data_IF_281338301996
#
_entry.id   IF_281338301996
#
_cell.length_a   1.000
_cell.length_b   1.000
_cell.length_c   1.000
_cell.angle_alpha   90.00
_cell.angle_beta   90.00
_cell.angle_gamma   90.00
#
_symmetry.space_group_name_H-M   'P 1'
#
loop_
_entity.id
_entity.type
_entity.pdbx_description
1 polymer ?
#
# COMPACT_ATOMS: atom_id res chain seq x y z
N UNK A 1 9.32 -9.65 -0.83
CA UNK A 1 9.52 -9.23 0.21
C UNK A 1 8.34 -8.83 1.01
N UNK A 2 7.98 -8.26 2.33
CA UNK A 2 6.85 -8.38 3.23
C UNK A 2 6.39 -6.93 3.67
N UNK A 3 5.05 -6.77 2.89
CA UNK A 3 4.68 -5.40 3.05
C UNK A 3 3.62 -5.23 4.00
N UNK A 4 3.20 -4.39 5.03
CA UNK A 4 1.86 -4.49 5.60
C UNK A 4 1.00 -3.77 5.11
N UNK A 5 -0.25 -3.36 4.96
CA UNK A 5 -1.02 -2.41 4.57
C UNK A 5 -2.54 -2.60 5.35
N UNK A 6 -3.20 -2.02 5.64
CA UNK A 6 -4.47 -1.63 6.09
C UNK A 6 -5.66 -1.20 5.37
N UNK A 7 -6.55 -2.06 5.11
CA UNK A 7 -7.72 -1.22 4.49
C UNK A 7 -8.53 -0.50 5.13
N UNK A 8 -8.84 0.96 5.01
CA UNK A 8 -9.69 1.58 5.43
C UNK A 8 -11.51 0.76 6.60
N UNK A 9 -11.19 1.18 7.63
CA UNK A 9 -12.28 0.54 8.40
C UNK A 9 -11.89 -0.82 9.36
N UNK A 10 -10.84 -1.42 8.17
CA UNK A 10 -10.16 -2.82 8.83
C UNK A 10 -8.89 -2.74 9.22
N UNK A 11 -8.40 -4.15 9.95
CA UNK A 11 -7.14 -4.43 10.98
C UNK A 11 -5.62 -4.27 9.61
N UNK A 12 -4.81 -3.79 10.17
CA UNK A 12 -3.61 -3.94 9.48
C UNK A 12 -3.53 -5.42 9.25
N UNK A 13 -3.07 -5.41 8.01
CA UNK A 13 -2.70 -7.35 7.30
C UNK A 13 -1.05 -6.83 6.82
N UNK A 14 -0.78 -8.03 6.25
CA UNK A 14 0.72 -8.23 5.83
C UNK A 14 0.33 -9.03 4.57
N UNK A 15 1.27 -8.61 3.34
CA UNK A 15 1.55 -9.33 2.50
C UNK A 15 2.51 -9.91 2.50
N UNK A 16 2.42 -11.53 2.72
CA UNK A 16 4.16 -12.07 2.44
C UNK A 16 4.33 -12.26 1.03
N UNK A 17 5.58 -12.47 1.29
CA UNK A 17 6.36 -12.32 -0.28
C UNK A 17 5.88 -11.81 -1.67
N UNK A 18 5.50 -10.21 -1.19
CA UNK A 18 5.10 -9.76 -2.25
C UNK A 18 6.04 -9.54 -3.27
N UNK A 19 6.01 -9.63 -4.68
CA UNK A 19 6.77 -9.70 -5.64
C UNK A 19 6.26 -8.50 -6.72
N UNK A 20 5.45 -7.62 -6.23
CA UNK A 20 4.68 -6.84 -7.54
C UNK A 20 5.99 -5.50 -7.69
N UNK A 21 5.90 -4.99 -8.80
CA UNK A 21 6.77 -4.14 -9.17
C UNK A 21 6.38 -2.68 -9.16
N UNK A 22 5.02 -2.16 -8.68
CA UNK A 22 3.99 -1.05 -8.89
C UNK A 22 3.34 -0.85 -8.29
N UNK A 23 2.90 0.13 -8.11
CA UNK A 23 1.55 0.73 -7.04
C UNK A 23 0.08 -0.33 -7.39
N UNK A 24 -0.23 -0.82 -8.64
CA UNK A 24 -1.07 -1.53 -9.21
C UNK A 24 -0.88 -2.83 -8.76
N UNK A 25 0.50 -3.54 -8.61
CA UNK A 25 0.14 -4.58 -8.38
C UNK A 25 0.31 -5.28 -6.87
N UNK A 26 0.45 -3.88 -6.56
CA UNK A 26 0.20 -4.19 -4.78
C UNK A 26 -1.13 -3.88 -4.69
N UNK A 27 -2.09 -2.75 -4.97
CA UNK A 27 -3.62 -2.54 -5.01
C UNK A 27 -4.25 -3.96 -5.47
N UNK A 28 -3.43 -4.38 -6.85
CA UNK A 28 -4.44 -6.26 -6.86
C UNK A 28 -4.19 -7.53 -5.72
N UNK A 29 -2.75 -7.20 -5.42
CA UNK A 29 -2.66 -8.29 -4.60
C UNK A 29 -3.49 -8.11 -3.12
N UNK A 30 -3.86 -6.70 -2.38
CA UNK A 30 -4.70 -6.43 -1.50
C UNK A 30 -6.13 -6.84 -2.00
N UNK A 31 -6.48 -6.53 -3.22
CA UNK A 31 -7.92 -6.49 -3.65
C UNK A 31 -7.96 -8.17 -3.42
N UNK A 32 -7.44 -8.71 -4.35
CA UNK A 32 -7.33 -10.48 -4.22
C UNK A 32 -7.35 -11.15 -2.52
N UNK A 33 -6.72 -10.50 -2.06
CA UNK A 33 -6.56 -11.19 -0.56
C UNK A 33 -7.59 -11.06 0.39
N UNK A 34 -8.30 -9.38 0.38
CA UNK A 34 -9.32 -8.93 0.93
C UNK A 34 -10.39 -9.70 0.45
N UNK A 35 -10.78 -10.52 -0.72
CA UNK A 35 -12.13 -10.70 -1.51
C UNK A 35 -12.77 -9.44 -1.50
N UNK A 36 -12.16 -8.51 -2.11
CA UNK A 36 -12.88 -7.02 -2.40
C UNK A 36 -13.42 -7.51 -3.76
N UNK A 37 -14.50 -7.69 -3.96
CA UNK A 37 -14.61 -7.87 -5.57
C UNK A 37 -14.55 -6.40 -6.44
N UNK A 38 -13.44 -6.00 -6.68
CA UNK A 38 -13.15 -5.08 -7.24
C UNK A 38 -13.56 -5.01 -8.46
N UNK A 39 -15.06 -3.74 -8.38
CA UNK A 39 -15.27 -3.47 -9.73
C UNK A 39 -14.57 -2.63 -10.29
N UNK A 40 -14.40 -3.38 -11.37
CA UNK A 40 -13.29 -2.33 -12.13
C UNK A 40 -12.67 -1.35 -12.58
N UNK A 41 -13.90 -0.23 -11.56
CA UNK A 41 -13.83 1.01 -12.04
C UNK A 41 -13.29 2.09 -10.89
N UNK A 42 -13.10 0.77 -9.41
CA UNK A 42 -12.41 1.49 -8.09
C UNK A 42 -11.59 1.52 -8.64
N UNK A 43 -10.86 2.61 -8.79
CA UNK A 43 -9.24 3.17 -8.34
C UNK A 43 -9.14 3.61 -6.88
N UNK A 44 -8.48 2.17 -6.15
CA UNK A 44 -7.89 3.03 -4.50
C UNK A 44 -7.14 3.29 -4.97
N UNK A 45 -6.79 4.48 -3.44
CA UNK A 45 -5.86 5.47 -3.37
C UNK A 45 -4.98 4.89 -2.33
N UNK A 46 -3.48 4.77 -2.45
CA UNK A 46 -2.67 4.34 -1.03
C UNK A 46 -1.95 5.49 -0.63
N UNK A 47 -1.60 4.97 0.70
CA UNK A 47 -0.78 6.27 1.16
C UNK A 47 -0.10 5.95 2.30
N UNK A 48 0.92 6.45 2.50
CA UNK A 48 1.86 6.47 3.26
C UNK A 48 2.41 7.58 4.46
N UNK A 49 2.47 6.69 5.85
CA UNK A 49 2.73 8.24 6.52
C UNK A 49 4.17 8.16 7.03
N UNK A 50 4.39 8.99 6.89
CA UNK A 50 6.03 9.09 7.62
C UNK A 50 5.56 9.91 9.02
N UNK A 51 6.77 9.01 9.92
CA UNK A 51 6.48 9.32 11.25
C UNK A 51 6.74 11.11 11.50
N UNK A 52 6.74 12.22 10.81
CA UNK A 52 6.36 13.34 11.27
C UNK A 52 6.27 14.10 9.93
N UNK A 53 5.33 13.68 9.12
CA UNK A 53 4.62 14.40 8.00
C UNK A 53 3.13 13.79 8.22
N UNK A 54 2.18 14.26 7.56
CA UNK A 54 0.97 14.16 6.55
C UNK A 54 0.87 12.96 5.67
N UNK A 55 0.26 12.35 6.07
CA UNK A 55 -0.34 10.87 4.58
C UNK A 55 0.39 11.55 3.24
N UNK A 56 0.86 11.10 2.81
CA UNK A 56 1.86 11.23 1.49
C UNK A 56 0.69 9.89 0.54
N UNK A 57 0.72 10.04 -0.68
CA UNK A 57 -0.23 9.49 -1.58
C UNK A 57 1.19 8.59 -2.33
N UNK A 58 0.47 7.79 -2.05
CA UNK A 58 1.82 6.62 -3.08
C UNK A 58 1.26 6.16 -4.05
N UNK A 59 2.27 7.23 -5.33
CA UNK A 59 1.83 7.22 -6.71
C UNK A 59 3.11 6.21 -7.34
N UNK A 60 2.82 5.98 -8.44
CA UNK A 60 4.03 5.36 -9.36
C UNK A 60 5.65 6.22 -9.70
N UNK A 61 4.96 7.50 -9.42
CA UNK A 61 6.58 8.60 -9.40
C UNK A 61 7.26 8.44 -7.97
N UNK A 62 6.13 8.29 -6.91
CA UNK A 62 6.61 8.00 -5.42
C UNK A 62 7.78 6.78 -5.68
N UNK A 63 7.16 5.64 -5.93
CA UNK A 63 7.65 4.57 -5.82
C UNK A 63 9.28 4.70 -6.74
N UNK A 64 8.86 5.01 -8.12
CA UNK A 64 10.15 5.00 -8.62
C UNK A 64 11.15 6.21 -8.58
N UNK A 65 10.95 7.10 -7.53
CA UNK A 65 11.85 8.01 -6.55
C UNK A 65 12.85 7.22 -5.47
N UNK A 66 11.48 6.39 -5.06
CA UNK A 66 11.97 5.55 -3.49
C UNK A 66 12.87 4.18 -4.49
N UNK A 67 13.02 4.57 -5.60
CA UNK A 67 13.67 2.76 -6.47
C UNK A 67 13.22 1.74 -5.48
N UNK A 68 11.83 1.81 -6.28
CA UNK A 68 10.94 0.81 -5.52
C UNK A 68 10.50 0.18 -3.94
N UNK A 69 9.68 -0.64 -4.27
CA UNK A 69 8.85 -1.40 -2.76
C UNK A 69 10.04 -1.44 -1.72
N UNK A 70 11.06 -2.13 -2.07
CA UNK A 70 11.83 -2.06 -0.50
C UNK A 70 12.72 -1.23 0.22
N UNK A 71 13.37 -0.08 -0.68
CA UNK A 71 13.17 0.84 -0.22
C UNK A 71 12.46 2.00 0.84
N UNK A 72 11.18 2.03 -0.34
CA UNK A 72 10.06 2.38 0.21
C UNK A 72 9.70 2.09 1.84
N UNK A 73 9.82 0.70 1.61
CA UNK A 73 9.32 0.17 3.24
C UNK A 73 10.63 0.78 4.26
N UNK A 74 11.79 0.76 3.99
CA UNK A 74 12.80 1.14 4.82
C UNK A 74 12.67 2.41 5.04
N UNK A 75 12.43 3.60 4.17
CA UNK A 75 12.07 5.20 4.11
C UNK A 75 11.16 5.85 5.09
N UNK A 76 9.85 4.96 4.63
CA UNK A 76 8.66 5.32 5.73
C UNK A 76 8.45 4.24 7.19
N UNK A 77 9.33 3.21 7.20
CA UNK A 77 9.30 2.51 8.25
C UNK A 77 7.98 2.23 7.93
N UNK A 78 7.90 0.94 6.77
CA UNK A 78 6.06 0.21 7.12
C UNK A 78 5.72 -1.08 7.37
N UNK A 79 6.02 -0.65 8.76
CA UNK A 79 5.43 -2.18 9.79
C UNK A 79 3.82 -1.85 10.14
N UNK A 80 3.40 -2.79 10.83
CA UNK A 80 2.11 -3.32 11.76
C UNK A 80 1.37 -2.08 12.09
N UNK A 81 2.34 -1.00 12.81
CA UNK A 81 2.04 0.28 13.61
C UNK A 81 1.75 1.17 12.60
N UNK A 82 2.84 1.46 11.37
CA UNK A 82 2.25 2.10 10.22
C UNK A 82 2.16 1.60 9.00
N UNK A 83 1.32 0.79 8.99
CA UNK A 83 0.89 0.15 7.51
C UNK A 83 0.86 1.40 6.08
N UNK A 84 0.75 0.66 5.23
CA UNK A 84 0.47 1.18 4.11
C UNK A 84 -1.24 1.32 3.90
N UNK A 85 -1.69 2.40 4.07
CA UNK A 85 -3.11 2.61 4.17
C UNK A 85 -4.09 2.96 2.69
N UNK A 86 -5.04 1.79 2.78
CA UNK A 86 -5.56 1.86 1.51
C UNK A 86 -6.81 2.07 1.75
N UNK A 87 -7.33 3.02 0.74
CA UNK A 87 -8.49 4.04 0.81
C UNK A 87 -9.37 3.66 -0.10
N UNK A 88 -10.99 3.05 0.07
CA UNK A 88 -11.68 2.59 -0.95
C UNK A 88 -12.58 3.82 -1.32
N UNK A 89 -12.50 3.97 -2.92
CA UNK A 89 -13.70 4.87 -3.51
C UNK A 89 -14.56 4.47 -2.89
N UNK A 90 -15.34 5.45 -3.03
CA UNK A 90 -16.69 5.88 -2.37
C UNK A 90 -17.56 5.75 -3.07
#
# INVERSE_FOLDING_TARGET
MDVWYQVEKRKPAKIKEFSGRDVDDLTADIQKKELLEATPTSTWSLYVKPQEADEIELTEKFLIDSDGFGNLIKQYCIDSENPILVRLPD
#
